data_IF_984550188678
#
_entry.id   IF_984550188678
#
_cell.length_a   1.000
_cell.length_b   1.000
_cell.length_c   1.000
_cell.angle_alpha   90.00
_cell.angle_beta   90.00
_cell.angle_gamma   90.00
#
_symmetry.space_group_name_H-M   'P 1'
#
loop_
_entity.id
_entity.type
_entity.pdbx_description
1 polymer ?
#
# COMPACT_ATOMS: atom_id res chain seq x y z
N UNK A 1 15.40 -0.97 29.40
CA UNK A 1 15.09 -1.96 29.06
C UNK A 1 14.86 -2.32 27.49
N UNK A 2 16.41 -2.83 26.88
CA UNK A 2 16.09 -2.57 25.04
C UNK A 2 15.50 -3.71 25.02
N UNK A 3 14.70 -3.42 23.80
CA UNK A 3 13.26 -4.63 23.62
C UNK A 3 13.65 -5.30 22.58
N UNK A 4 13.26 -6.14 23.18
CA UNK A 4 13.81 -7.57 22.59
C UNK A 4 13.50 -7.85 21.20
N UNK A 5 14.45 -8.04 20.15
CA UNK A 5 14.39 -7.90 18.63
C UNK A 5 12.53 -8.32 18.42
N UNK A 6 11.83 -7.94 16.98
CA UNK A 6 11.24 -8.90 16.56
C UNK A 6 11.58 -10.47 16.21
N UNK A 7 10.33 -11.29 16.05
CA UNK A 7 10.58 -12.91 15.40
C UNK A 7 11.68 -12.41 14.41
N UNK A 8 11.23 -11.99 13.24
CA UNK A 8 11.41 -11.15 11.55
C UNK A 8 12.22 -10.72 11.52
N UNK A 9 12.78 -9.82 12.60
CA UNK A 9 14.23 -9.00 12.88
C UNK A 9 15.21 -10.15 12.99
N UNK A 10 14.86 -11.00 13.98
CA UNK A 10 15.83 -12.38 14.29
C UNK A 10 16.15 -12.84 13.16
N UNK A 11 15.20 -13.85 12.47
CA UNK A 11 15.29 -13.95 10.88
C UNK A 11 15.83 -13.71 9.96
N UNK A 12 15.12 -12.63 10.07
CA UNK A 12 16.56 -11.02 9.15
C UNK A 12 17.58 -11.66 9.49
N UNK A 13 17.96 -11.29 10.33
CA UNK A 13 19.65 -11.08 10.94
C UNK A 13 20.93 -12.17 10.66
N UNK A 14 19.63 -13.83 10.88
CA UNK A 14 20.30 -14.81 10.21
C UNK A 14 20.34 -15.16 9.22
N UNK A 15 19.57 -14.74 8.27
CA UNK A 15 19.72 -14.68 6.71
C UNK A 15 20.43 -13.94 6.34
N UNK A 16 20.70 -12.77 6.88
CA UNK A 16 22.24 -11.79 6.21
C UNK A 16 23.13 -12.53 7.14
N UNK A 17 23.88 -13.12 8.08
CA UNK A 17 24.48 -14.21 8.05
C UNK A 17 24.56 -15.13 7.57
N UNK A 18 24.10 -15.71 7.06
CA UNK A 18 24.35 -17.07 6.35
C UNK A 18 24.28 -16.91 4.91
N UNK A 19 24.13 -15.66 4.51
CA UNK A 19 24.56 -15.07 2.46
C UNK A 19 25.62 -14.31 2.81
N UNK A 20 26.65 -13.83 3.90
CA UNK A 20 27.83 -13.93 3.85
C UNK A 20 29.04 -15.02 4.24
N UNK A 21 28.31 -15.81 5.01
CA UNK A 21 29.07 -17.29 5.28
C UNK A 21 28.97 -18.05 4.05
N UNK A 22 28.21 -18.54 3.74
CA UNK A 22 28.37 -19.39 2.00
C UNK A 22 28.65 -19.07 1.15
N UNK A 23 29.11 -17.83 0.47
CA UNK A 23 29.69 -17.86 -0.60
C UNK A 23 31.65 -17.43 -0.13
N UNK A 24 31.84 -17.21 1.36
CA UNK A 24 33.25 -17.51 1.62
C UNK A 24 33.93 -18.37 1.96
N UNK A 25 32.73 -19.90 2.32
CA UNK A 25 33.15 -20.96 2.23
C UNK A 25 33.19 -21.83 0.96
N UNK A 26 32.38 -21.30 0.14
CA UNK A 26 32.59 -21.97 -1.33
C UNK A 26 33.89 -21.34 -1.60
N UNK A 27 34.19 -20.07 -1.84
CA UNK A 27 35.58 -19.56 -1.98
C UNK A 27 36.56 -20.32 -1.49
N UNK A 28 36.52 -20.58 -0.22
CA UNK A 28 37.52 -21.72 0.52
C UNK A 28 37.73 -23.40 0.04
N UNK A 29 36.53 -23.53 -0.13
CA UNK A 29 36.31 -24.98 -0.96
C UNK A 29 37.17 -25.43 -2.24
N UNK A 30 37.14 -24.12 -3.14
CA UNK A 30 37.64 -24.05 -4.34
C UNK A 30 39.41 -24.15 -4.23
N UNK A 31 39.85 -23.35 -2.66
CA UNK A 31 41.33 -23.06 -2.55
C UNK A 31 41.97 -24.71 -1.92
N UNK A 32 41.06 -25.38 -1.11
CA UNK A 32 41.79 -26.05 -0.43
C UNK A 32 41.25 -27.62 -0.88
N UNK A 33 41.57 -28.81 -1.47
CA UNK A 33 41.09 -30.14 -2.36
C UNK A 33 40.69 -31.03 -1.32
N UNK A 34 41.90 -30.71 0.12
CA UNK A 34 42.19 -32.02 1.11
C UNK A 34 40.28 -31.89 2.06
N UNK A 35 39.33 -30.54 2.31
CA UNK A 35 38.96 -29.91 2.57
C UNK A 35 37.59 -29.89 1.61
N UNK A 36 37.45 -30.43 0.63
CA UNK A 36 36.31 -29.70 -0.22
C UNK A 36 35.32 -30.38 -0.06
N UNK A 37 35.03 -31.82 0.43
CA UNK A 37 34.63 -32.70 0.59
C UNK A 37 33.09 -31.98 1.68
N UNK A 38 34.19 -31.99 2.88
CA UNK A 38 33.40 -31.68 4.03
C UNK A 38 32.78 -30.21 4.14
N UNK A 39 33.91 -29.38 3.25
CA UNK A 39 33.27 -27.59 3.05
C UNK A 39 32.01 -27.55 2.23
N UNK A 40 32.09 -28.56 0.94
CA UNK A 40 30.70 -28.69 0.35
C UNK A 40 29.41 -29.27 1.15
N UNK A 41 29.30 -30.27 1.78
CA UNK A 41 28.72 -30.51 2.57
C UNK A 41 27.93 -29.60 3.64
N UNK A 42 29.04 -28.73 3.98
CA UNK A 42 28.83 -27.60 5.07
C UNK A 42 27.46 -26.72 4.19
N UNK A 43 27.99 -26.18 3.00
CA UNK A 43 27.67 -25.53 1.90
C UNK A 43 26.14 -25.93 2.13
N UNK A 44 26.08 -27.07 1.35
CA UNK A 44 24.57 -27.50 1.17
C UNK A 44 23.90 -27.59 2.14
N UNK A 45 24.26 -28.19 3.43
CA UNK A 45 23.79 -28.06 5.22
C UNK A 45 23.22 -26.65 5.38
N UNK A 46 24.07 -25.59 4.88
CA UNK A 46 23.92 -23.70 5.24
C UNK A 46 22.50 -23.24 4.40
N UNK A 47 23.03 -23.82 2.90
CA UNK A 47 21.63 -23.63 2.10
C UNK A 47 20.77 -24.06 2.12
N UNK A 48 20.10 -25.13 2.73
CA UNK A 48 19.09 -25.84 3.13
C UNK A 48 18.74 -25.28 4.60
N UNK A 49 19.37 -24.73 5.49
CA UNK A 49 18.93 -24.07 6.68
C UNK A 49 18.46 -22.68 6.28
N UNK A 50 19.17 -21.38 5.11
CA UNK A 50 18.80 -20.65 4.55
C UNK A 50 17.37 -20.81 3.92
N UNK A 51 16.93 -21.79 3.47
CA UNK A 51 15.99 -22.50 2.65
C UNK A 51 14.95 -22.12 3.60
N UNK A 52 14.80 -23.23 4.35
CA UNK A 52 13.98 -23.42 5.08
C UNK A 52 13.98 -22.28 6.29
N UNK A 53 14.69 -21.37 6.40
CA UNK A 53 14.56 -20.11 7.08
C UNK A 53 13.84 -19.28 6.24
N UNK A 54 13.73 -19.03 5.15
CA UNK A 54 12.65 -18.05 4.24
C UNK A 54 11.55 -18.74 4.23
N UNK A 55 11.19 -19.80 4.10
CA UNK A 55 10.36 -20.55 4.06
C UNK A 55 8.98 -20.30 5.31
N UNK A 56 10.01 -20.47 6.55
CA UNK A 56 9.04 -20.22 7.67
C UNK A 56 8.92 -18.85 7.48
N UNK A 57 10.20 -17.99 7.58
CA UNK A 57 9.46 -16.50 7.36
C UNK A 57 8.00 -15.80 6.68
N UNK A 58 7.79 -16.81 6.03
CA UNK A 58 6.79 -16.72 4.83
C UNK A 58 5.62 -16.97 4.92
N UNK A 59 5.96 -17.96 6.03
CA UNK A 59 4.72 -18.88 6.53
C UNK A 59 4.32 -17.97 7.56
N UNK A 60 4.94 -17.33 8.68
CA UNK A 60 4.80 -16.29 9.57
C UNK A 60 4.15 -14.82 9.17
N UNK A 61 4.87 -14.64 8.03
CA UNK A 61 3.95 -13.62 7.14
C UNK A 61 2.96 -13.34 7.06
N UNK A 62 2.25 -14.38 6.23
CA UNK A 62 1.05 -15.17 5.97
C UNK A 62 0.07 -15.07 7.37
N UNK A 63 0.71 -16.26 8.03
CA UNK A 63 -0.19 -15.98 9.63
C UNK A 63 -0.47 -14.67 9.82
N UNK A 64 0.48 -14.03 10.13
CA UNK A 64 0.32 -12.89 10.75
C UNK A 64 -0.30 -11.82 10.00
N UNK A 65 -0.58 -11.67 8.72
CA UNK A 65 -1.22 -11.29 7.42
C UNK A 65 -2.46 -11.38 7.80
N UNK A 66 -3.21 -13.16 7.63
CA UNK A 66 -4.45 -13.94 8.08
C UNK A 66 -4.84 -13.38 9.38
N UNK A 67 -3.80 -13.11 10.37
CA UNK A 67 -4.81 -12.76 11.59
C UNK A 67 -4.54 -11.49 11.23
N UNK A 68 -4.48 -10.19 10.98
CA UNK A 68 -5.19 -9.16 11.15
C UNK A 68 -5.92 -9.03 10.13
N UNK A 69 -6.35 -10.15 8.58
CA UNK A 69 -7.71 -9.51 8.15
C UNK A 69 -8.71 -10.22 9.23
N UNK A 70 -8.26 -11.25 9.76
CA UNK A 70 -9.46 -11.84 11.17
C UNK A 70 -9.96 -10.65 11.70
N UNK A 71 -9.13 -9.98 12.28
CA UNK A 71 -8.92 -8.60 13.08
C UNK A 71 -10.15 -7.45 12.09
N UNK A 72 -9.55 -7.49 11.32
CA UNK A 72 -10.50 -6.70 10.12
C UNK A 72 -11.72 -6.83 10.18
N UNK A 73 -11.82 -8.00 9.10
CA UNK A 73 -13.58 -8.75 9.11
C UNK A 73 -14.31 -8.05 10.15
N UNK A 74 -14.21 -7.89 11.80
CA UNK A 74 -14.82 -7.57 12.75
C UNK A 74 -14.95 -6.05 12.74
N UNK A 75 -14.26 -4.84 12.41
CA UNK A 75 -14.47 -3.77 11.87
C UNK A 75 -15.04 -3.29 10.62
N UNK A 76 -14.33 -4.11 9.57
CA UNK A 76 -15.37 -4.39 8.23
C UNK A 76 -16.80 -4.57 8.03
N UNK A 77 -17.25 -5.75 8.97
CA UNK A 77 -18.87 -5.95 9.30
C UNK A 77 -19.23 -4.84 9.79
N UNK A 78 -18.85 -3.42 10.72
CA UNK A 78 -19.50 -2.46 11.53
C UNK A 78 -19.29 -1.24 10.23
N UNK A 79 -18.43 -1.07 9.76
CA UNK A 79 -18.35 -0.42 8.30
C UNK A 79 -19.03 -0.63 6.85
N UNK A 80 -19.36 -1.81 6.59
CA UNK A 80 -20.41 -2.29 5.46
C UNK A 80 -21.62 -2.33 5.96
N UNK A 81 -21.88 -2.33 7.21
CA UNK A 81 -23.39 -1.99 8.41
C UNK A 81 -24.19 -0.73 8.01
N UNK A 82 -22.94 0.52 8.20
CA UNK A 82 -23.45 1.58 8.03
C UNK A 82 -23.88 2.09 6.39
N UNK A 83 -23.07 1.82 5.88
CA UNK A 83 -23.68 2.40 4.23
C UNK A 83 -24.97 1.53 4.12
N UNK A 84 -25.11 0.49 4.50
CA UNK A 84 -26.29 -0.40 4.06
C UNK A 84 -27.50 0.30 5.02
N UNK A 85 -27.09 0.35 6.63
CA UNK A 85 -28.27 1.23 7.26
C UNK A 85 -28.70 2.41 6.19
N UNK A 86 -27.88 3.49 5.95
CA UNK A 86 -28.11 4.79 5.07
C UNK A 86 -29.14 4.05 3.79
N UNK A 87 -28.52 3.20 3.10
CA UNK A 87 -29.50 2.69 2.15
C UNK A 87 -30.88 2.31 2.25
N UNK A 88 -30.98 1.96 3.67
CA UNK A 88 -32.19 1.30 3.85
C UNK A 88 -32.83 2.67 4.15
N UNK A 89 -32.51 3.38 5.01
CA UNK A 89 -33.05 4.47 5.26
C UNK A 89 -33.30 5.22 4.32
N UNK A 90 -32.92 5.84 3.12
CA UNK A 90 -32.81 6.60 1.48
C UNK A 90 -34.09 5.48 0.65
N UNK A 91 -34.74 4.35 0.98
CA UNK A 91 -35.31 3.77 0.17
C UNK A 91 -36.42 3.86 0.97
N UNK A 92 -36.74 3.92 2.03
CA UNK A 92 -37.91 4.43 3.12
C UNK A 92 -38.47 5.50 2.76
N UNK A 93 -37.18 6.50 2.74
CA UNK A 93 -37.59 8.09 2.33
C UNK A 93 -38.66 7.96 0.95
N UNK A 94 -37.47 7.30 0.15
CA UNK A 94 -38.24 7.05 -1.46
C UNK A 94 -39.58 6.47 -1.78
N UNK A 95 -39.78 5.21 -0.99
CA UNK A 95 -41.12 4.98 -0.69
C UNK A 95 -42.03 5.70 -0.21
N UNK A 96 -41.74 6.85 0.91
CA UNK A 96 -42.77 7.73 1.65
C UNK A 96 -42.78 8.72 0.41
N UNK A 97 -41.76 9.28 -0.74
CA UNK A 97 -41.62 10.56 -0.90
C UNK A 97 -43.32 9.92 -2.45
N UNK A 98 -43.03 8.36 -2.68
CA UNK A 98 -43.62 8.46 -3.91
C UNK A 98 -44.97 7.78 -3.38
N UNK A 99 -45.37 7.86 -2.34
CA UNK A 99 -46.14 7.40 -1.57
C UNK A 99 -47.71 8.71 -1.71
N UNK A 100 -46.58 9.70 -0.85
CA UNK A 100 -47.59 10.86 -0.35
C UNK A 100 -46.53 12.25 -1.33
N UNK A 101 -46.81 12.02 -2.74
CA UNK A 101 -46.17 13.56 -3.88
C UNK A 101 -46.39 14.80 -3.25
N UNK A 102 -44.94 15.66 -2.74
CA UNK A 102 -45.17 17.03 -2.36
C UNK A 102 -44.84 17.87 -3.74
N UNK A 103 -44.87 18.98 -3.69
CA UNK A 103 -44.41 20.05 -4.77
C UNK A 103 -42.74 19.95 -5.04
N UNK A 104 -41.89 19.39 -3.83
CA UNK A 104 -40.63 19.62 -3.60
C UNK A 104 -40.38 17.85 -3.96
N UNK A 105 -41.35 16.70 -4.25
CA UNK A 105 -40.68 15.41 -3.99
C UNK A 105 -39.43 15.03 -5.45
N UNK A 106 -39.54 15.60 -6.44
CA UNK A 106 -38.62 15.36 -7.32
C UNK A 106 -37.29 15.88 -7.17
N UNK A 107 -37.20 16.91 -6.21
CA UNK A 107 -35.74 17.58 -5.15
C UNK A 107 -35.35 16.46 -4.87
N UNK A 108 -36.19 16.13 -3.68
CA UNK A 108 -35.95 15.16 -2.56
C UNK A 108 -36.09 14.08 -3.08
N UNK A 109 -36.57 13.56 -3.95
CA UNK A 109 -35.93 11.81 -4.85
C UNK A 109 -34.40 12.18 -5.32
N UNK A 110 -33.86 13.39 -6.24
CA UNK A 110 -33.02 13.41 -6.89
C UNK A 110 -31.46 13.84 -5.95
N UNK A 111 -31.69 14.28 -4.89
CA UNK A 111 -31.11 14.27 -3.32
C UNK A 111 -30.58 12.71 -3.08
N UNK A 112 -31.57 12.17 -2.70
CA UNK A 112 -31.49 10.43 -1.97
C UNK A 112 -31.14 9.99 -3.19
N UNK A 113 -31.42 9.90 -4.05
CA UNK A 113 -30.40 8.77 -5.66
C UNK A 113 -29.18 8.97 -5.23
N UNK A 114 -28.41 10.34 -5.23
CA UNK A 114 -27.21 10.70 -5.41
C UNK A 114 -26.92 10.58 -3.86
N UNK A 115 -27.44 10.33 -3.17
CA UNK A 115 -27.17 9.67 -1.42
C UNK A 115 -26.56 8.38 -1.81
N UNK A 116 -27.55 7.58 -1.88
CA UNK A 116 -28.10 6.19 -2.91
C UNK A 116 -26.40 5.74 -3.20
N UNK A 117 -26.50 6.30 -4.25
CA UNK A 117 -25.20 6.11 -5.35
C UNK A 117 -23.94 6.27 -4.44
N UNK A 118 -23.83 7.51 -3.41
CA UNK A 118 -22.97 7.73 -2.71
C UNK A 118 -22.34 6.32 -1.89
N UNK A 119 -23.29 5.93 -1.17
CA UNK A 119 -23.34 4.76 -0.32
C UNK A 119 -22.74 3.79 -0.86
N UNK A 120 -23.02 3.35 -2.01
CA UNK A 120 -22.89 1.89 -2.90
C UNK A 120 -21.36 2.43 -3.41
N UNK A 121 -20.73 3.43 -3.72
CA UNK A 121 -19.77 3.74 -4.41
C UNK A 121 -19.20 3.40 -3.22
N UNK A 122 -19.09 3.83 -2.13
CA UNK A 122 -18.31 3.64 -0.22
C UNK A 122 -18.46 2.41 -0.78
N UNK A 123 -19.57 1.40 -0.87
CA UNK A 123 -19.40 0.06 -0.03
C UNK A 123 -18.69 -0.71 -1.45
N UNK A 124 -18.49 -0.41 -2.51
CA UNK A 124 -17.79 -1.15 -3.79
C UNK A 124 -16.22 -0.72 -3.02
N UNK A 125 -16.16 0.24 -2.81
CA UNK A 125 -14.74 0.99 -2.45
C UNK A 125 -14.02 -0.17 -1.12
N UNK A 126 -14.86 -0.24 0.19
CA UNK A 126 -14.86 -1.05 0.98
C UNK A 126 -14.41 -2.57 0.83
N UNK A 127 -15.25 -2.86 -0.32
CA UNK A 127 -15.28 -4.46 -0.92
C UNK A 127 -13.89 -4.70 -1.31
N UNK A 128 -13.64 -3.18 -2.47
CA UNK A 128 -12.04 -3.60 -3.15
C UNK A 128 -10.89 -3.37 -2.15
N UNK A 129 -10.87 -2.83 -2.12
CA UNK A 129 -9.78 -2.40 -0.58
C UNK A 129 -9.71 -4.25 0.58
N UNK A 130 -10.89 -4.34 1.10
CA UNK A 130 -10.57 -5.84 1.21
C UNK A 130 -9.79 -6.96 0.07
N UNK A 131 -10.62 -7.23 -1.01
CA UNK A 131 -10.25 -7.79 -1.71
C UNK A 131 -8.80 -7.54 -2.54
N UNK A 132 -8.39 -6.53 -1.84
CA UNK A 132 -6.79 -6.46 -2.31
C UNK A 132 -5.90 -6.83 -1.23
N UNK A 133 -6.45 -7.07 0.38
CA UNK A 133 -5.11 -7.15 1.26
C UNK A 133 -5.45 -8.61 1.30
N UNK A 134 -6.65 -9.67 0.96
CA UNK A 134 -6.14 -10.63 0.53
C UNK A 134 -5.26 -11.04 -0.49
N UNK A 135 -5.59 -9.95 -1.39
CA UNK A 135 -4.76 -10.69 -3.10
C UNK A 135 -2.80 -10.10 -2.66
N UNK A 136 -2.87 -9.45 -1.30
CA UNK A 136 -0.97 -8.89 -1.36
C UNK A 136 -0.30 -9.78 -1.11
N UNK A 137 -0.83 -10.96 0.00
CA UNK A 137 -0.39 -12.48 0.17
C UNK A 137 -0.23 -13.01 -0.96
N UNK A 138 -0.14 -13.24 -2.15
CA UNK A 138 0.07 -14.13 -3.05
C UNK A 138 0.41 -13.82 -4.39
N UNK A 139 1.17 -12.56 -4.36
CA UNK A 139 1.69 -11.62 -5.77
C UNK A 139 2.81 -12.19 -6.89
N UNK A 140 2.83 -12.70 -7.34
CA UNK A 140 3.80 -12.78 -8.48
C UNK A 140 4.83 -11.84 -8.74
N UNK A 141 5.80 -11.31 -8.39
CA UNK A 141 6.66 -10.03 -9.25
C UNK A 141 7.10 -10.77 -10.27
N UNK A 142 6.96 -9.76 -11.78
CA UNK A 142 7.95 -9.60 -13.07
C UNK A 142 8.47 -8.44 -13.08
N UNK A 143 9.61 -8.77 -13.66
CA UNK A 143 10.45 -7.71 -14.30
C UNK A 143 9.86 -6.61 -15.37
N UNK A 144 9.55 -5.78 -15.04
CA UNK A 144 9.02 -4.81 -15.99
C UNK A 144 9.25 -2.96 -15.77
N UNK A 145 9.25 -2.13 -16.84
CA UNK A 145 9.53 -0.71 -16.73
C UNK A 145 8.49 0.14 -15.86
N UNK A 146 9.37 0.33 -14.39
CA UNK A 146 8.36 1.03 -13.75
C UNK A 146 8.04 2.26 -13.78
N UNK A 147 8.84 3.00 -14.70
CA UNK A 147 8.97 4.16 -14.78
C UNK A 147 7.14 4.71 -16.08
N UNK A 148 7.44 3.81 -16.69
CA UNK A 148 6.41 3.84 -17.74
C UNK A 148 4.88 3.70 -16.48
N UNK A 149 5.08 2.25 -16.10
CA UNK A 149 3.86 2.20 -15.38
C UNK A 149 3.30 3.28 -14.44
N UNK A 150 4.49 3.88 -14.07
CA UNK A 150 4.24 4.96 -13.07
C UNK A 150 3.57 6.35 -13.38
N UNK A 151 4.28 6.49 -15.14
CA UNK A 151 3.30 7.72 -15.81
C UNK A 151 2.47 7.04 -16.33
N UNK A 152 1.91 6.06 -16.80
CA UNK A 152 0.64 5.97 -17.38
C UNK A 152 -0.24 6.00 -16.07
N UNK A 153 -0.28 5.41 -14.71
CA UNK A 153 -0.97 5.40 -14.00
C UNK A 153 -1.49 6.87 -13.53
N UNK A 154 -0.49 7.86 -13.55
CA UNK A 154 -0.65 9.08 -13.10
C UNK A 154 -1.12 9.86 -14.05
N UNK A 155 -1.34 9.71 -15.18
CA UNK A 155 -2.17 10.34 -16.72
C UNK A 155 -3.65 9.91 -16.25
N UNK A 156 -4.30 8.95 -15.88
CA UNK A 156 -5.60 8.45 -15.45
C UNK A 156 -5.89 9.64 -14.37
N UNK A 157 -4.93 10.66 -13.38
CA UNK A 157 -5.39 10.70 -12.66
C UNK A 157 -5.49 12.60 -12.81
N UNK A 158 -4.63 12.67 -14.00
CA UNK A 158 -4.88 14.30 -14.60
C UNK A 158 -6.44 15.08 -14.81
N UNK A 159 -6.96 13.82 -14.89
CA UNK A 159 -8.74 15.20 -15.24
C UNK A 159 -9.41 15.05 -14.12
N UNK A 160 -8.81 14.39 -12.95
CA UNK A 160 -9.89 14.46 -11.63
C UNK A 160 -8.93 15.56 -10.45
N UNK A 161 -7.14 15.25 -10.95
CA UNK A 161 -6.85 16.43 -10.29
C UNK A 161 -7.40 17.88 -10.89
N UNK A 162 -7.16 18.38 -12.21
CA UNK A 162 -7.49 19.20 -12.54
C UNK A 162 -8.76 20.01 -11.86
N UNK A 163 -9.58 18.80 -12.27
CA UNK A 163 -10.86 19.51 -11.63
C UNK A 163 -10.97 19.84 -9.78
N UNK A 164 -10.24 19.82 -9.45
CA UNK A 164 -9.89 19.67 -7.65
C UNK A 164 -8.85 21.12 -7.94
N UNK A 165 -8.65 21.62 -9.06
CA UNK A 165 -7.90 22.45 -9.58
C UNK A 165 -6.23 22.69 -8.71
N UNK A 166 -5.31 20.92 -9.17
CA UNK A 166 -4.59 20.17 -8.86
C UNK A 166 -3.72 20.59 -9.85
N UNK A 167 -2.53 21.02 -9.67
CA UNK A 167 -1.55 20.57 -11.04
C UNK A 167 -0.74 19.27 -10.72
N UNK A 168 -0.37 18.55 -11.39
CA UNK A 168 0.16 17.22 -11.39
C UNK A 168 1.96 17.38 -12.45
N UNK A 169 2.70 17.19 -11.66
CA UNK A 169 4.05 16.95 -11.96
C UNK A 169 4.99 15.59 -12.12
N UNK A 170 5.03 15.16 -13.31
CA UNK A 170 5.99 13.63 -13.08
C UNK A 170 7.51 14.01 -13.64
N UNK A 171 8.51 13.59 -12.82
CA UNK A 171 9.86 14.12 -12.75
C UNK A 171 10.31 12.41 -12.71
N UNK A 172 11.34 12.00 -13.78
CA UNK A 172 12.85 11.00 -13.27
C UNK A 172 11.95 9.41 -13.74
N UNK A 173 10.85 9.46 -14.11
CA UNK A 173 10.51 8.49 -15.06
C UNK A 173 11.12 7.91 -15.83
N UNK A 174 11.23 8.43 -17.03
CA UNK A 174 12.21 7.87 -18.01
C UNK A 174 13.59 7.18 -18.05
N UNK A 175 14.08 7.58 -16.23
CA UNK A 175 15.67 7.04 -16.16
C UNK A 175 15.86 6.11 -14.85
N UNK A 176 14.36 5.84 -14.25
CA UNK A 176 14.00 4.44 -13.02
C UNK A 176 14.21 3.11 -13.89
N UNK A 177 14.28 2.93 -15.56
CA UNK A 177 14.30 1.23 -15.76
C UNK A 177 13.51 -0.04 -14.97
N UNK A 178 13.79 -0.92 -15.44
CA UNK A 178 13.66 -2.02 -14.77
C UNK A 178 13.38 -2.19 -13.49
N UNK A 179 11.97 -2.72 -12.69
CA UNK A 179 12.01 -3.50 -11.36
C UNK A 179 11.32 -4.70 -11.21
N UNK A 180 11.30 -5.67 -10.59
CA UNK A 180 10.27 -6.52 -10.13
C UNK A 180 9.12 -6.25 -9.17
N UNK A 181 7.89 -5.93 -9.95
CA UNK A 181 6.47 -5.80 -9.10
C UNK A 181 5.45 -6.20 -9.74
N UNK A 182 4.67 -6.91 -9.21
CA UNK A 182 2.93 -6.52 -9.25
C UNK A 182 1.85 -5.50 -10.20
N UNK A 183 2.14 -5.28 -11.46
CA UNK A 183 1.23 -4.14 -11.77
C UNK A 183 0.07 -3.72 -11.08
N UNK A 184 -0.81 -5.01 -10.89
CA UNK A 184 -1.82 -3.99 -10.86
C UNK A 184 -2.08 -3.32 -8.69
N UNK A 185 -1.40 -4.56 -8.22
CA UNK A 185 -1.22 -3.85 -6.84
C UNK A 185 -0.46 -2.65 -6.45
N UNK A 186 0.70 -2.87 -7.37
CA UNK A 186 1.81 -1.14 -7.10
C UNK A 186 0.87 -0.03 -7.60
N UNK A 187 -0.11 -0.41 -8.82
CA UNK A 187 -0.59 1.01 -9.50
C UNK A 187 -1.94 1.02 -8.29
N UNK A 188 -2.28 0.42 -7.39
CA UNK A 188 -3.17 0.81 -6.88
C UNK A 188 -2.73 1.13 -4.97
N UNK A 189 -1.29 0.70 -4.85
CA UNK A 189 -0.46 1.70 -4.04
C UNK A 189 -0.46 3.16 -4.47
N UNK A 190 -0.05 3.18 -5.77
CA UNK A 190 0.30 4.83 -6.22
C UNK A 190 -0.48 5.39 -6.24
N UNK A 191 -2.33 5.21 -6.80
CA UNK A 191 -3.23 5.61 -6.74
C UNK A 191 -3.89 6.16 -5.32
N UNK A 192 -3.78 5.27 -4.28
CA UNK A 192 -3.91 5.84 -3.04
C UNK A 192 -3.50 6.61 -2.18
N UNK A 193 -2.10 7.24 -3.02
CA UNK A 193 -1.73 8.05 -2.25
C UNK A 193 -1.24 9.68 -3.55
N UNK A 194 -1.32 8.96 -4.13
CA UNK A 194 -1.76 10.24 -5.53
C UNK A 194 -3.55 10.67 -5.00
N UNK A 195 -4.57 10.08 -4.64
CA UNK A 195 -5.67 10.23 -4.41
C UNK A 195 -5.76 10.77 -3.00
N UNK A 196 -5.10 10.59 -2.31
CA UNK A 196 -4.99 11.38 -0.49
C UNK A 196 -4.22 12.64 -0.76
N UNK A 197 -3.17 12.96 -1.64
CA UNK A 197 -2.54 13.90 -2.13
C UNK A 197 -3.65 14.94 -2.58
N UNK A 198 -4.73 14.44 -3.65
CA UNK A 198 -5.46 15.33 -4.03
C UNK A 198 -6.62 15.92 -3.20
N UNK A 199 -7.07 14.70 -2.27
CA UNK A 199 -8.41 15.21 -1.10
C UNK A 199 -7.33 16.39 -0.43
N UNK A 200 -5.98 16.67 -0.05
CA UNK A 200 -5.64 16.99 0.91
C UNK A 200 -5.38 19.06 0.34
N UNK A 201 -5.98 18.74 -0.44
CA UNK A 201 -5.65 20.26 -1.49
C UNK A 201 -6.99 20.69 -1.65
N UNK A 202 -8.43 20.89 -0.97
CA UNK A 202 -9.48 21.36 -1.39
C UNK A 202 -9.22 22.38 -2.23
N UNK A 203 -8.59 23.59 -2.25
CA UNK A 203 -8.55 24.78 -2.56
C UNK A 203 -7.19 24.90 -3.79
N UNK A 204 -6.92 23.38 -4.27
CA UNK A 204 -5.89 23.56 -5.44
C UNK A 204 -4.94 23.13 -5.00
N UNK A 205 -3.84 23.27 -5.57
CA UNK A 205 -2.37 23.26 -5.58
C UNK A 205 -1.62 22.36 -6.38
N UNK A 206 -0.38 21.95 -5.95
CA UNK A 206 0.42 21.13 -6.93
C UNK A 206 1.25 19.72 -6.22
N UNK A 207 0.94 18.88 -6.86
CA UNK A 207 0.91 17.29 -6.28
C UNK A 207 2.49 17.05 -7.08
N UNK A 208 3.46 16.89 -6.83
CA UNK A 208 4.80 16.19 -7.65
C UNK A 208 5.38 15.07 -7.20
N UNK A 209 5.37 14.43 -8.12
CA UNK A 209 5.56 12.96 -8.33
C UNK A 209 7.01 13.21 -9.24
N UNK A 210 8.38 11.95 -8.05
CA UNK A 210 9.41 12.14 -8.50
C UNK A 210 9.97 10.87 -8.33
N UNK A 211 10.67 10.10 -9.71
CA UNK A 211 11.38 8.91 -9.83
C UNK A 211 12.46 8.91 -10.00
N UNK A 212 13.09 8.14 -9.22
CA UNK A 212 14.52 8.19 -9.07
C UNK A 212 15.33 6.27 -8.47
N UNK A 213 16.51 6.37 -8.83
CA UNK A 213 17.07 4.69 -9.04
C UNK A 213 18.32 5.33 -8.07
N UNK A 214 18.51 4.49 -7.38
CA UNK A 214 20.19 4.51 -6.34
C UNK A 214 20.13 3.48 -6.52
N UNK A 215 21.49 2.99 -6.10
CA UNK A 215 22.47 1.43 -6.32
C UNK A 215 21.35 0.78 -5.77
N UNK A 216 21.24 0.77 -4.68
CA UNK A 216 20.13 -0.20 -4.00
C UNK A 216 18.46 -0.54 -3.72
N UNK A 217 17.64 0.65 -4.39
CA UNK A 217 16.88 0.35 -4.37
C UNK A 217 15.80 1.81 -5.48
N UNK A 218 14.73 1.72 -6.00
CA UNK A 218 14.37 2.34 -6.66
C UNK A 218 13.11 3.51 -5.69
N UNK A 219 13.27 4.69 -5.80
CA UNK A 219 12.38 5.32 -4.94
C UNK A 219 11.10 6.27 -5.73
N UNK A 220 9.62 6.23 -5.10
CA UNK A 220 8.64 6.68 -5.94
C UNK A 220 8.59 7.96 -4.51
N UNK A 221 8.80 9.25 -4.89
CA UNK A 221 8.14 9.64 -3.98
C UNK A 221 6.92 10.86 -4.84
N UNK A 222 5.84 10.90 -3.77
CA UNK A 222 5.12 11.45 -4.27
C UNK A 222 4.39 12.94 -3.23
N UNK A 223 4.83 14.17 -3.28
CA UNK A 223 4.74 15.35 -2.64
C UNK A 223 3.62 16.22 -2.93
N UNK A 224 2.77 16.57 -2.29
CA UNK A 224 1.29 17.54 -2.23
C UNK A 224 1.80 19.21 -1.31
N UNK A 225 1.36 19.85 -1.60
CA UNK A 225 1.31 21.02 -1.06
C UNK A 225 -0.15 21.19 -0.19
N UNK A 226 -0.64 19.97 0.33
CA UNK A 226 -1.52 20.51 0.88
C UNK A 226 -1.96 20.78 2.84
N UNK A 227 -2.79 20.62 2.91
CA UNK A 227 -2.87 20.70 4.42
C UNK A 227 -1.95 20.12 5.60
N UNK A 228 -1.40 18.87 5.02
CA UNK A 228 -0.62 18.15 5.59
C UNK A 228 -1.30 17.74 6.47
N UNK A 229 -0.21 16.85 7.88
CA UNK A 229 -0.54 15.40 8.45
C UNK A 229 -0.19 16.19 10.29
N UNK A 230 -1.45 16.24 10.92
CA UNK A 230 -0.82 16.70 12.21
C UNK A 230 0.31 15.72 12.83
N UNK A 231 1.54 16.17 13.85
CA UNK A 231 2.53 15.51 13.89
C UNK A 231 2.13 14.03 14.82
N UNK A 232 1.16 14.17 16.01
CA UNK A 232 0.54 12.88 16.36
C UNK A 232 -0.08 12.22 15.75
N UNK A 233 -0.56 12.75 14.88
CA UNK A 233 -1.44 11.46 13.59
C UNK A 233 -0.49 10.87 12.60
N UNK A 234 0.56 10.83 12.53
CA UNK A 234 2.42 10.75 11.33
C UNK A 234 2.03 9.41 11.94
N UNK A 235 2.47 8.62 13.09
CA UNK A 235 2.41 7.28 14.10
C UNK A 235 1.29 6.48 13.29
N UNK A 236 0.16 6.80 12.96
CA UNK A 236 -1.20 6.02 13.25
C UNK A 236 -1.88 6.22 11.73
N UNK A 237 -1.15 6.81 10.87
CA UNK A 237 -2.16 7.11 9.52
C UNK A 237 -1.60 5.33 8.80
N UNK A 238 -0.77 4.60 9.24
CA UNK A 238 -0.48 3.41 8.52
C UNK A 238 -1.46 2.18 9.45
N UNK A 239 -2.07 2.68 10.20
CA UNK A 239 -2.80 1.40 11.22
C UNK A 239 -4.06 1.43 10.32
N UNK A 240 -5.00 -0.19 10.59
CA UNK A 240 -6.25 -0.10 9.79
C UNK A 240 -6.66 0.33 10.13
N UNK A 241 -8.31 1.01 9.67
CA UNK A 241 -9.23 1.63 10.08
C UNK A 241 -9.04 3.20 10.36
N UNK A 242 -7.72 3.50 10.50
CA UNK A 242 -7.49 4.68 10.82
C UNK A 242 -8.06 5.87 9.70
N UNK A 243 -9.04 6.59 10.10
CA UNK A 243 -9.36 7.79 9.22
C UNK A 243 -9.78 8.95 9.76
N UNK A 244 -9.28 10.03 9.37
CA UNK A 244 -9.72 11.67 10.01
C UNK A 244 -11.02 12.10 9.19
N UNK A 245 -10.77 11.59 7.59
CA UNK A 245 -11.87 12.03 6.25
C UNK A 245 -13.56 11.17 7.17
N UNK A 246 -14.03 12.01 6.59
CA UNK A 246 -15.52 11.65 6.96
C UNK A 246 -16.11 11.34 5.85
N UNK A 247 -16.38 9.73 5.56
CA UNK A 247 -16.33 8.29 4.75
C UNK A 247 -15.28 8.04 4.54
N UNK A 248 -14.45 7.66 4.64
CA UNK A 248 -12.77 7.80 4.71
C UNK A 248 -12.73 5.79 5.30
N UNK A 249 -12.48 4.96 4.64
CA UNK A 249 -12.56 3.65 5.53
C UNK A 249 -11.54 3.14 5.89
N UNK A 250 -10.12 4.62 5.87
CA UNK A 250 -8.81 3.82 6.90
C UNK A 250 -8.48 3.03 6.10
N UNK A 251 -8.49 2.23 5.38
CA UNK A 251 -7.61 1.25 4.64
C UNK A 251 -6.76 1.45 3.92
N UNK A 252 -6.99 2.73 2.77
CA UNK A 252 -5.97 2.94 1.85
C UNK A 252 -5.12 3.43 2.54
N UNK A 253 -4.04 3.60 3.31
CA UNK A 253 -2.43 3.93 3.40
C UNK A 253 -1.98 2.46 4.06
N UNK A 254 -3.16 1.51 4.89
CA UNK A 254 -2.47 0.87 5.44
C UNK A 254 -2.17 -0.54 4.35
N UNK A 255 -3.39 -0.15 3.11
CA UNK A 255 -3.10 -1.19 1.73
C UNK A 255 -1.66 -0.80 1.24
N UNK A 256 -1.58 0.16 1.05
CA UNK A 256 0.24 1.43 0.45
C UNK A 256 1.12 0.59 1.47
N UNK A 257 1.04 0.00 2.56
CA UNK A 257 2.07 -0.33 3.19
C UNK A 257 2.40 -1.97 3.19
N UNK A 258 0.95 -2.78 3.61
CA UNK A 258 1.25 -3.93 2.53
C UNK A 258 1.57 -4.62 1.46
N UNK A 259 1.23 -3.68 0.55
CA UNK A 259 1.53 -3.74 -1.05
C UNK A 259 2.94 -3.73 -0.76
N UNK A 260 3.56 -2.82 -0.31
CA UNK A 260 5.38 -2.40 -0.39
C UNK A 260 6.03 -3.51 0.36
N UNK A 261 5.49 -4.09 1.68
CA UNK A 261 6.13 -5.12 2.05
C UNK A 261 5.90 -6.16 1.13
N UNK A 262 5.07 -6.70 0.84
CA UNK A 262 4.86 -7.91 0.29
C UNK A 262 5.97 -7.56 -1.31
N UNK A 263 6.03 -6.11 -1.96
CA UNK A 263 6.99 -6.22 -2.51
C UNK A 263 8.77 -6.43 -2.07
N UNK A 264 8.73 -6.60 -1.27
CA UNK A 264 9.87 -6.37 -0.10
C UNK A 264 10.76 -4.88 0.28
N UNK A 265 9.85 -3.85 -0.42
CA UNK A 265 10.25 -2.71 -0.54
C UNK A 265 9.44 -1.54 1.18
N UNK A 266 9.14 -0.52 1.40
CA UNK A 266 9.23 0.33 2.57
C UNK A 266 8.06 1.40 2.32
N UNK A 267 7.57 2.03 2.93
CA UNK A 267 6.89 3.43 2.50
C UNK A 267 7.09 4.60 4.21
N UNK A 268 8.12 5.68 3.38
CA UNK A 268 8.39 6.37 4.65
C UNK A 268 7.10 7.70 4.91
N UNK A 269 7.01 8.85 5.78
CA UNK A 269 6.03 9.61 5.26
C UNK A 269 6.72 10.92 6.01
N UNK A 270 7.01 12.25 5.55
CA UNK A 270 6.98 13.63 5.83
C UNK A 270 6.24 14.47 5.61
N UNK A 271 5.44 15.02 6.83
CA UNK A 271 4.56 15.53 6.60
C UNK A 271 4.47 17.40 7.85
N UNK A 272 4.32 18.24 7.47
CA UNK A 272 4.08 19.39 8.44
C UNK A 272 2.45 19.68 8.16
N UNK A 273 1.83 20.00 9.31
CA UNK A 273 0.71 20.39 8.75
C UNK A 273 0.69 22.10 8.49
N UNK A 274 -0.27 22.28 7.48
CA UNK A 274 -0.49 23.62 6.55
C UNK A 274 1.33 23.54 5.75
N UNK A 275 1.37 22.79 5.33
CA UNK A 275 2.94 22.69 4.21
C UNK A 275 2.69 21.74 3.54
N UNK A 276 1.71 20.58 3.29
CA UNK A 276 1.87 19.70 3.24
C UNK A 276 2.51 18.40 3.27
N UNK A 277 2.17 17.37 2.46
CA UNK A 277 2.84 15.30 2.49
C UNK A 277 3.73 15.11 1.21
N UNK A 278 4.67 14.88 2.22
CA UNK A 278 5.74 13.74 1.18
C UNK A 278 5.53 12.21 1.56
N UNK A 279 5.05 11.57 0.76
CA UNK A 279 5.46 10.03 0.70
C UNK A 279 6.64 9.44 0.16
N UNK A 280 7.42 8.15 0.35
CA UNK A 280 8.62 7.74 -0.37
C UNK A 280 8.20 6.37 0.18
N UNK A 281 7.91 5.82 -1.48
CA UNK A 281 7.80 4.78 -1.62
C UNK A 281 9.01 4.32 -2.24
N UNK A 282 9.92 3.15 -1.72
CA UNK A 282 11.10 2.42 -1.23
C UNK A 282 11.00 1.14 -2.23
N UNK A 283 11.52 0.49 -2.96
CA UNK A 283 11.48 -1.04 -3.46
C UNK A 283 13.06 -1.38 -3.70
N UNK A 284 13.56 -2.66 -3.25
CA UNK A 284 14.65 -2.65 -3.24
C UNK A 284 15.04 -3.56 -5.20
N UNK A 285 16.32 -2.74 -5.21
CA UNK A 285 16.78 -3.55 -6.42
C UNK A 285 16.98 -5.39 -6.24
N UNK A 286 16.37 -6.17 -6.90
CA UNK A 286 17.17 -7.56 -6.49
C UNK A 286 18.74 -7.68 -6.92
N UNK A 287 19.66 -7.93 -6.48
CA UNK A 287 21.23 -7.92 -7.17
C UNK A 287 20.94 -9.07 -7.34
#
# INVERSE_FOLDING_TARGET
>A
MADAPSPDALLSQSLAVLRQCVPTLETAAARAPTVAVELRDTVAALRGVESALHQHRDALRRAAHFATLGRLAAGLSHEIRNPLGALFLHIDLLEEEFREPSAESLTVMQQTFGEIRTALTRLDELVQDYLSLVRVSTIELAVQDVGAAVQAWVAEMQSRAAQQGVTMELAGHATVGPLAFHPSTLRRAVLNVVQNAIEAMPEGGTLRLECARTATEVQVRIRDSGIGIPAEQVPRIFEPLYTTKPGGTGLGLYIVREILVAHGGRVAVESVEGQGTTFLLMFPIAG
#
